data_IF_554714862718
#
_entry.id   IF_554714862718
#
_cell.length_a   1.000
_cell.length_b   1.000
_cell.length_c   1.000
_cell.angle_alpha   90.00
_cell.angle_beta   90.00
_cell.angle_gamma   90.00
#
_symmetry.space_group_name_H-M   'P 1'
#
loop_
_entity.id
_entity.type
_entity.pdbx_description
1 polymer ?
#
# COMPACT_ATOMS: atom_id res chain seq x y z
N UNK A 1 -0.33 -9.16 28.31
CA UNK A 1 0.09 -9.70 27.82
C UNK A 1 -0.99 -10.36 26.56
N UNK A 2 -1.48 -9.36 25.33
CA UNK A 2 -1.92 -10.81 24.31
C UNK A 2 -1.30 -10.93 23.20
N UNK A 3 -0.95 -12.23 23.26
CA UNK A 3 -0.39 -13.28 22.32
C UNK A 3 -1.01 -13.03 21.37
N UNK A 4 -0.65 -11.94 19.72
CA UNK A 4 -1.95 -12.08 18.42
C UNK A 4 -1.11 -12.86 17.66
N UNK A 5 -2.43 -14.39 17.36
CA UNK A 5 -2.26 -15.51 16.66
C UNK A 5 -2.57 -14.75 14.73
N UNK A 6 -1.65 -14.50 14.46
CA UNK A 6 -1.41 -13.69 13.09
C UNK A 6 -1.51 -15.42 11.98
N UNK A 7 -2.16 -14.47 10.54
CA UNK A 7 -2.53 -16.11 9.98
C UNK A 7 -0.97 -16.51 9.26
N UNK A 8 -1.03 -17.59 9.16
CA UNK A 8 0.21 -18.19 8.15
C UNK A 8 -0.16 -18.00 6.63
N UNK A 9 0.37 -17.11 5.93
CA UNK A 9 0.35 -17.36 4.41
C UNK A 9 0.89 -18.39 3.66
N UNK A 10 0.26 -19.61 3.52
CA UNK A 10 0.39 -20.90 2.81
C UNK A 10 -0.12 -20.26 1.07
N UNK A 11 0.81 -20.01 0.66
CA UNK A 11 0.74 -19.71 -0.94
C UNK A 11 1.54 -20.78 -2.11
N UNK A 12 -0.01 -22.04 -1.78
CA UNK A 12 0.33 -23.34 -2.74
C UNK A 12 0.05 -22.72 -4.37
N UNK A 13 1.35 -22.25 -4.93
CA UNK A 13 1.59 -22.48 -6.40
C UNK A 13 0.97 -23.47 -7.30
N UNK A 14 -0.29 -23.67 -7.72
CA UNK A 14 -0.58 -24.24 -9.13
C UNK A 14 0.06 -25.66 -9.60
N UNK A 15 -1.74 -26.15 -9.84
CA UNK A 15 -1.57 -27.79 -10.58
C UNK A 15 -2.88 -27.67 -10.83
N UNK A 16 -2.86 -26.76 -11.96
CA UNK A 16 -4.76 -26.89 -13.41
C UNK A 16 -5.07 -28.19 -13.23
N UNK A 17 -6.16 -28.76 -12.57
CA UNK A 17 -7.04 -29.44 -12.28
C UNK A 17 -7.50 -29.65 -13.63
N UNK A 18 -7.57 -30.20 -14.63
CA UNK A 18 -8.16 -30.46 -15.74
C UNK A 18 -8.10 -31.87 -15.81
N UNK A 19 -9.16 -32.54 -16.07
CA UNK A 19 -9.83 -34.37 -16.45
C UNK A 19 -9.59 -35.08 -14.93
N UNK A 20 -10.80 -34.77 -14.37
CA UNK A 20 -11.07 -36.77 -13.79
C UNK A 20 -12.92 -36.45 -13.11
N UNK A 21 -13.51 -36.23 -14.62
CA UNK A 21 -14.75 -36.58 -15.08
C UNK A 21 -14.76 -38.50 -15.25
N UNK A 22 -15.06 -39.14 -14.66
CA UNK A 22 -15.09 -40.72 -15.06
C UNK A 22 -16.01 -41.28 -14.12
N UNK A 23 -17.10 -41.88 -13.99
CA UNK A 23 -18.28 -42.45 -13.52
C UNK A 23 -18.75 -42.47 -12.21
N UNK A 24 -19.06 -41.56 -12.00
CA UNK A 24 -20.00 -41.89 -10.86
C UNK A 24 -21.03 -42.50 -11.26
N UNK A 25 -21.54 -43.69 -10.76
CA UNK A 25 -22.35 -44.45 -10.17
C UNK A 25 -23.59 -43.59 -9.74
N UNK A 26 -24.82 -43.76 -9.64
CA UNK A 26 -25.96 -43.16 -8.42
C UNK A 26 -25.74 -44.18 -7.73
N UNK A 27 -24.93 -43.47 -6.23
CA UNK A 27 -25.66 -44.15 -5.29
C UNK A 27 -24.33 -43.60 -4.00
N UNK A 28 -25.07 -43.24 -2.63
CA UNK A 28 -24.36 -42.09 -1.82
C UNK A 28 -23.72 -41.07 -1.94
N UNK A 29 -24.30 -40.68 -1.63
CA UNK A 29 -23.53 -38.99 -1.59
C UNK A 29 -23.22 -39.53 0.09
N UNK A 30 -21.79 -39.59 -0.06
CA UNK A 30 -20.93 -39.79 0.86
C UNK A 30 -20.81 -38.38 2.03
N UNK A 31 -20.80 -38.02 2.78
CA UNK A 31 -20.29 -36.82 3.61
C UNK A 31 -18.56 -36.33 3.19
N UNK A 32 -18.14 -35.11 3.32
CA UNK A 32 -16.80 -34.37 2.83
C UNK A 32 -16.07 -35.16 4.34
N UNK A 33 -16.74 -35.61 5.44
CA UNK A 33 -15.79 -36.04 6.67
C UNK A 33 -15.81 -37.52 6.58
N UNK A 34 -16.97 -38.33 5.55
CA UNK A 34 -16.32 -39.35 5.34
C UNK A 34 -15.05 -39.78 4.21
N UNK A 35 -15.28 -39.19 3.30
CA UNK A 35 -14.27 -39.21 2.15
C UNK A 35 -12.98 -38.66 2.88
N UNK A 36 -12.61 -37.72 4.40
CA UNK A 36 -11.47 -37.03 4.47
C UNK A 36 -11.11 -38.22 5.22
N UNK A 37 -11.76 -39.11 6.32
CA UNK A 37 -11.36 -40.12 7.07
C UNK A 37 -10.81 -41.67 6.56
N UNK A 38 -11.79 -41.54 5.07
CA UNK A 38 -11.44 -42.67 4.28
C UNK A 38 -10.43 -42.54 3.42
N UNK A 39 -9.76 -41.55 3.44
CA UNK A 39 -8.62 -40.84 2.26
C UNK A 39 -7.39 -41.13 2.97
N UNK A 40 -6.96 -41.86 2.05
CA UNK A 40 -5.12 -42.69 2.22
C UNK A 40 -4.03 -41.34 2.45
N UNK A 41 -3.45 -41.07 3.13
CA UNK A 41 -2.35 -40.01 2.83
C UNK A 41 -1.30 -40.33 1.93
N UNK A 42 -1.00 -41.61 1.51
CA UNK A 42 -0.09 -42.00 0.34
C UNK A 42 -0.67 -41.90 -0.63
N UNK A 43 -1.96 -41.52 -0.76
CA UNK A 43 -2.73 -40.55 -2.00
C UNK A 43 -2.05 -39.34 -2.82
N UNK A 44 -1.63 -38.53 -1.17
CA UNK A 44 -1.28 -37.17 -1.28
C UNK A 44 0.19 -37.03 -2.39
N UNK A 45 -0.54 -35.84 -3.58
CA UNK A 45 0.78 -35.18 -4.16
C UNK A 45 1.75 -35.00 -3.30
N UNK A 46 3.09 -35.54 -3.12
CA UNK A 46 4.06 -34.85 -2.57
C UNK A 46 4.23 -33.36 -3.03
N UNK A 47 4.33 -32.61 -1.56
CA UNK A 47 4.14 -30.94 -1.94
C UNK A 47 5.27 -31.16 -1.51
N UNK A 48 6.15 -29.37 -1.79
CA UNK A 48 7.07 -28.21 -1.48
C UNK A 48 6.53 -27.19 -1.16
N UNK A 49 6.90 -27.31 0.34
CA UNK A 49 6.07 -25.44 0.73
C UNK A 49 7.09 -24.72 1.08
N UNK A 50 7.23 -23.67 0.39
CA UNK A 50 8.27 -22.09 -0.01
C UNK A 50 7.45 -21.50 1.36
N UNK A 51 8.14 -20.75 2.48
CA UNK A 51 8.13 -20.42 3.75
C UNK A 51 9.22 -19.20 3.67
N UNK A 52 8.62 -17.92 3.23
CA UNK A 52 9.33 -16.84 3.85
C UNK A 52 9.10 -16.54 5.18
N UNK A 53 10.05 -16.32 5.77
CA UNK A 53 9.48 -15.49 7.37
C UNK A 53 9.86 -14.13 7.83
N UNK A 54 9.07 -13.50 8.27
CA UNK A 54 8.75 -12.29 8.60
C UNK A 54 10.87 -11.52 8.80
N UNK A 55 11.42 -12.05 8.75
CA UNK A 55 13.03 -11.94 8.53
C UNK A 55 13.71 -11.99 7.08
N UNK A 56 12.53 -12.09 6.16
CA UNK A 56 12.99 -12.27 5.32
C UNK A 56 13.69 -13.96 4.62
N UNK A 57 14.09 -14.84 6.02
CA UNK A 57 14.57 -16.01 5.63
C UNK A 57 14.14 -16.99 4.85
N UNK A 58 14.07 -17.57 4.09
CA UNK A 58 13.56 -18.12 3.01
C UNK A 58 14.08 -19.77 3.12
N UNK A 59 12.74 -20.74 3.31
CA UNK A 59 12.69 -21.93 4.09
C UNK A 59 11.76 -22.51 2.63
N UNK A 60 12.13 -24.27 2.66
CA UNK A 60 11.57 -25.28 1.50
C UNK A 60 11.20 -26.31 2.43
N UNK A 61 9.97 -26.66 2.28
CA UNK A 61 9.25 -27.75 3.65
C UNK A 61 9.19 -28.55 2.97
N UNK A 62 9.69 -29.74 2.69
CA UNK A 62 9.49 -31.15 2.25
C UNK A 62 8.93 -32.27 3.45
N UNK A 63 7.97 -32.63 3.22
CA UNK A 63 7.20 -33.13 3.52
C UNK A 63 7.24 -35.13 2.88
N UNK A 64 7.95 -36.55 3.60
CA UNK A 64 7.54 -37.18 3.13
C UNK A 64 7.68 -38.11 3.83
N UNK A 65 7.07 -39.22 4.04
CA UNK A 65 6.02 -40.47 4.49
C UNK A 65 6.59 -40.03 6.07
N UNK A 66 5.93 -38.88 6.44
CA UNK A 66 5.91 -38.30 7.76
C UNK A 66 7.40 -37.74 8.48
N UNK A 67 8.19 -37.67 7.71
CA UNK A 67 9.76 -36.91 8.24
C UNK A 67 8.84 -35.37 7.32
N UNK A 68 9.57 -34.40 8.40
CA UNK A 68 9.49 -32.72 7.90
C UNK A 68 11.45 -32.73 8.22
N UNK A 69 11.47 -32.30 6.47
CA UNK A 69 12.32 -31.47 5.96
C UNK A 69 12.48 -30.27 6.02
N UNK A 70 12.97 -29.44 6.53
CA UNK A 70 12.90 -27.88 6.11
C UNK A 70 14.73 -27.41 5.86
N UNK A 71 14.92 -27.06 4.62
CA UNK A 71 15.94 -26.44 4.01
C UNK A 71 15.67 -25.29 3.74
N UNK A 72 16.73 -24.40 4.48
CA UNK A 72 16.98 -22.67 4.26
C UNK A 72 17.86 -22.44 3.01
N UNK A 73 17.05 -22.25 2.08
CA UNK A 73 17.53 -21.07 0.71
C UNK A 73 18.11 -20.29 0.97
N UNK A 74 19.56 -20.10 0.57
CA UNK A 74 20.18 -18.91 0.40
C UNK A 74 20.12 -17.74 0.38
N UNK A 75 20.48 -16.66 1.07
CA UNK A 75 20.22 -15.41 1.66
C UNK A 75 19.80 -14.84 0.21
N UNK A 76 18.81 -14.61 -0.02
CA UNK A 76 18.32 -13.16 -1.11
C UNK A 76 17.92 -12.27 -0.05
N UNK A 77 18.97 -10.95 -0.33
CA UNK A 77 18.59 -9.67 -0.07
C UNK A 77 17.30 -9.24 0.02
N UNK A 78 15.84 -9.86 0.57
CA UNK A 78 14.54 -9.51 0.45
C UNK A 78 13.89 -9.57 1.59
N UNK A 79 13.16 -8.56 1.73
CA UNK A 79 11.93 -8.92 3.41
C UNK A 79 11.09 -9.39 3.16
N UNK A 80 10.54 -10.09 3.91
CA UNK A 80 9.62 -11.10 4.57
C UNK A 80 8.29 -11.20 3.54
N UNK A 81 8.14 -10.54 2.80
CA UNK A 81 7.24 -10.13 1.70
C UNK A 81 7.33 -10.22 0.50
N UNK A 82 6.51 -10.41 -0.48
CA UNK A 82 6.03 -10.01 -2.06
C UNK A 82 6.14 -8.93 -2.07
N UNK A 83 7.04 -8.01 -3.04
CA UNK A 83 7.01 -6.84 -3.30
C UNK A 83 6.03 -6.87 -4.18
N UNK A 84 5.07 -6.17 -4.69
CA UNK A 84 4.64 -5.44 -5.46
C UNK A 84 5.24 -4.51 -6.06
N UNK A 85 5.46 -5.44 -7.46
CA UNK A 85 6.14 -3.93 -8.28
C UNK A 85 5.33 -3.54 -9.43
N UNK A 86 3.88 -3.30 -9.21
CA UNK A 86 3.47 -2.63 -10.31
C UNK A 86 3.42 -1.56 -9.49
N UNK A 87 3.31 -0.36 -10.38
CA UNK A 87 3.08 1.26 -10.50
C UNK A 87 2.05 1.77 -10.25
N UNK A 88 2.03 2.16 -9.11
CA UNK A 88 0.96 2.37 -8.48
C UNK A 88 0.24 4.31 -8.68
N UNK A 89 -0.27 4.31 -10.38
CA UNK A 89 -0.76 5.24 -10.95
C UNK A 89 -2.02 5.93 -10.72
N UNK A 90 -2.16 5.85 -9.50
CA UNK A 90 -4.11 6.47 -9.20
C UNK A 90 -3.92 7.42 -8.57
N UNK A 91 -4.06 8.62 -9.10
CA UNK A 91 -4.39 10.16 -8.31
C UNK A 91 -5.84 10.70 -7.75
N UNK A 92 -5.48 10.74 -6.50
CA UNK A 92 -7.01 11.64 -6.17
C UNK A 92 -6.74 12.98 -6.17
N UNK A 93 -8.31 13.09 -6.92
CA UNK A 93 -8.64 14.74 -7.39
C UNK A 93 -9.25 15.00 -5.85
N UNK A 94 -8.79 15.71 -5.36
CA UNK A 94 -9.50 16.41 -4.19
C UNK A 94 -9.87 17.86 -4.22
N UNK A 95 -9.24 18.73 -5.18
CA UNK A 95 -9.71 19.91 -5.68
C UNK A 95 -9.43 20.18 -7.36
N UNK A 96 -10.37 20.88 -8.57
CA UNK A 96 -9.54 20.67 -9.46
C UNK A 96 -8.22 21.47 -9.65
N UNK A 97 -7.74 22.13 -8.79
CA UNK A 97 -6.21 22.11 -8.26
C UNK A 97 -5.47 21.62 -7.95
N UNK A 98 -5.75 20.55 -7.04
CA UNK A 98 -5.09 19.94 -5.93
C UNK A 98 -5.44 18.46 -5.99
N UNK A 99 -4.18 17.90 -6.57
CA UNK A 99 -4.12 16.08 -6.37
C UNK A 99 -3.33 15.33 -5.32
N UNK A 100 -3.86 14.54 -4.91
CA UNK A 100 -2.44 13.79 -4.35
C UNK A 100 -2.44 12.12 -5.20
N UNK A 101 -1.12 11.87 -4.89
CA UNK A 101 -0.74 10.47 -5.38
C UNK A 101 0.82 9.89 -4.94
N UNK A 102 1.13 9.01 -5.37
CA UNK A 102 2.40 8.22 -4.88
C UNK A 102 3.53 8.93 -5.85
N UNK A 103 4.85 8.46 -5.45
CA UNK A 103 5.92 9.04 -6.18
C UNK A 103 5.75 8.35 -7.84
N UNK A 104 5.36 6.63 -7.92
CA UNK A 104 5.22 6.66 -9.40
C UNK A 104 4.24 7.38 -10.05
N UNK A 105 2.98 7.84 -10.00
CA UNK A 105 2.55 8.74 -9.98
C UNK A 105 3.25 10.08 -10.57
N UNK A 106 3.52 11.18 -9.90
CA UNK A 106 5.12 12.14 -9.93
C UNK A 106 5.86 11.67 -10.91
N UNK A 107 6.61 10.15 -11.19
CA UNK A 107 7.85 10.12 -11.77
C UNK A 107 7.01 9.52 -13.64
N UNK A 108 5.57 9.84 -13.92
CA UNK A 108 4.49 9.18 -14.79
C UNK A 108 4.58 9.93 -15.61
N UNK A 109 5.44 10.84 -16.98
CA UNK A 109 5.17 11.74 -17.98
C UNK A 109 3.48 11.56 -17.93
N UNK A 110 2.87 10.69 -18.39
CA UNK A 110 1.49 10.48 -18.89
C UNK A 110 0.48 11.34 -18.34
N UNK A 111 0.53 10.40 -16.92
CA UNK A 111 -0.04 10.71 -15.62
C UNK A 111 0.21 12.27 -15.48
N UNK A 112 1.51 13.02 -15.19
CA UNK A 112 0.94 14.49 -15.16
C UNK A 112 0.81 14.95 -16.47
N UNK A 113 1.03 15.07 -17.59
CA UNK A 113 0.11 15.43 -18.58
C UNK A 113 -1.04 15.28 -18.56
N UNK A 114 -1.90 14.05 -18.16
CA UNK A 114 -3.27 13.79 -18.32
C UNK A 114 -4.10 15.02 -17.41
N UNK A 115 -3.47 15.25 -15.93
CA UNK A 115 -3.90 15.99 -15.05
C UNK A 115 -3.52 17.28 -15.31
N UNK A 116 -2.80 17.51 -16.36
CA UNK A 116 -2.11 19.16 -16.25
C UNK A 116 -1.45 19.50 -15.74
N UNK A 117 -0.59 18.76 -14.66
CA UNK A 117 0.08 18.59 -13.51
C UNK A 117 1.11 20.05 -14.28
N UNK A 118 0.93 21.01 -12.98
CA UNK A 118 2.19 22.46 -13.46
C UNK A 118 3.30 22.38 -12.27
N UNK A 119 3.17 21.86 -11.26
CA UNK A 119 3.72 21.99 -9.75
C UNK A 119 3.45 20.97 -8.94
N UNK A 120 4.53 20.46 -8.15
CA UNK A 120 4.75 19.30 -7.34
C UNK A 120 5.10 19.54 -6.10
N UNK A 121 4.32 19.38 -5.50
CA UNK A 121 4.86 19.47 -3.67
C UNK A 121 5.20 17.96 -3.45
N UNK A 122 6.56 17.69 -3.35
CA UNK A 122 7.07 16.69 -2.69
C UNK A 122 7.35 16.62 -1.45
N UNK A 123 6.80 15.79 -0.25
CA UNK A 123 6.54 15.66 0.73
C UNK A 123 7.30 14.42 1.16
N UNK A 124 8.41 13.60 0.27
CA UNK A 124 8.49 12.36 1.16
C UNK A 124 10.31 12.46 1.34
N UNK A 125 10.57 12.12 2.48
CA UNK A 125 12.10 11.45 2.14
C UNK A 125 12.94 11.21 1.62
N UNK A 126 14.10 10.86 0.75
CA UNK A 126 14.82 10.19 -0.33
C UNK A 126 14.44 10.36 -1.40
N UNK A 127 13.31 11.08 -1.66
CA UNK A 127 12.91 11.38 -3.78
C UNK A 127 13.20 12.15 -3.90
N UNK A 128 13.86 11.94 -5.16
CA UNK A 128 14.09 13.28 -6.06
C UNK A 128 13.05 13.16 -7.14
N UNK A 129 12.87 14.78 -7.89
CA UNK A 129 12.17 15.35 -8.24
C UNK A 129 12.66 15.28 -9.91
N UNK A 130 11.87 14.25 -10.58
CA UNK A 130 12.68 14.08 -12.12
C UNK A 130 12.45 14.78 -13.27
N UNK A 131 11.14 15.86 -13.25
CA UNK A 131 11.30 16.53 -14.40
C UNK A 131 11.22 18.27 -14.24
N UNK A 132 12.79 18.22 -13.32
CA UNK A 132 12.93 19.63 -12.75
C UNK A 132 12.53 20.69 -13.92
N UNK A 133 12.93 20.69 -15.29
CA UNK A 133 12.98 21.39 -16.79
C UNK A 133 11.76 21.92 -16.58
N UNK A 134 10.79 21.19 -16.48
CA UNK A 134 9.37 21.21 -16.90
C UNK A 134 8.26 21.37 -15.88
N UNK A 135 8.72 20.66 -14.85
CA UNK A 135 7.46 21.39 -13.37
C UNK A 135 8.38 21.95 -12.69
N UNK A 136 7.27 23.05 -11.77
CA UNK A 136 7.87 23.84 -10.44
C UNK A 136 7.60 22.74 -9.33
N UNK A 137 8.64 22.50 -8.08
CA UNK A 137 8.35 21.97 -7.57
C UNK A 137 8.99 22.50 -5.82
N UNK A 138 8.09 22.32 -4.93
CA UNK A 138 8.42 22.18 -3.93
C UNK A 138 8.88 21.20 -2.80
N UNK A 139 9.83 21.04 -2.28
CA UNK A 139 10.49 20.10 -1.57
C UNK A 139 10.60 20.02 -0.02
N UNK A 140 9.79 19.20 0.42
CA UNK A 140 9.81 19.00 2.63
C UNK A 140 10.09 17.96 2.46
N UNK A 141 11.65 17.33 3.05
CA UNK A 141 11.93 16.00 3.33
C UNK A 141 11.37 15.55 4.72
N UNK A 142 9.87 15.05 4.91
CA UNK A 142 9.02 15.04 5.77
C UNK A 142 9.79 13.06 6.44
N UNK A 143 9.83 12.56 7.34
CA UNK A 143 9.88 11.24 8.07
C UNK A 143 8.46 10.71 7.87
N UNK A 144 8.22 9.65 7.68
CA UNK A 144 6.92 8.93 7.71
C UNK A 144 6.81 7.99 9.42
N UNK A 145 7.13 9.15 10.23
CA UNK A 145 7.03 8.32 11.58
C UNK A 145 5.99 9.11 12.76
N UNK A 146 5.50 8.45 13.65
CA UNK A 146 4.82 9.01 14.68
C UNK A 146 5.13 10.32 14.94
N UNK A 147 6.43 9.91 15.82
CA UNK A 147 6.77 11.31 16.56
C UNK A 147 7.29 12.70 15.62
N UNK A 148 7.02 11.96 13.79
CA UNK A 148 7.29 13.98 13.34
C UNK A 148 6.15 14.62 13.47
N UNK A 149 6.67 15.86 13.84
CA UNK A 149 5.68 16.88 13.83
C UNK A 149 5.12 17.00 12.16
N UNK A 150 3.74 16.58 12.12
CA UNK A 150 3.52 17.19 10.75
C UNK A 150 2.93 18.57 10.36
N UNK A 151 2.92 18.57 11.80
CA UNK A 151 1.28 19.89 12.07
C UNK A 151 1.96 21.60 11.63
N UNK A 152 3.17 21.37 12.29
CA UNK A 152 4.59 22.40 11.51
C UNK A 152 4.90 22.48 9.93
N UNK A 153 4.56 21.75 9.22
CA UNK A 153 4.70 21.33 7.90
C UNK A 153 3.55 22.21 7.01
N UNK A 154 1.83 22.13 7.65
CA UNK A 154 0.79 21.99 7.15
C UNK A 154 0.71 23.44 6.41
N UNK A 155 1.49 24.75 7.23
CA UNK A 155 0.85 26.41 7.06
C UNK A 155 1.93 26.60 5.68
N UNK A 156 3.19 26.10 5.72
CA UNK A 156 4.22 26.06 4.42
C UNK A 156 3.62 25.32 3.15
N UNK A 157 3.08 24.01 3.11
CA UNK A 157 2.70 23.11 2.02
C UNK A 157 1.61 24.22 1.69
N UNK A 158 0.21 24.74 2.77
CA UNK A 158 -0.95 25.27 2.68
C UNK A 158 -0.81 26.69 1.57
N UNK A 159 0.70 27.21 2.01
CA UNK A 159 0.90 28.76 1.46
C UNK A 159 1.44 28.13 -0.21
N UNK A 160 1.96 27.49 -0.46
CA UNK A 160 2.14 26.71 -1.92
C UNK A 160 1.14 26.61 -2.83
N UNK A 161 -0.01 25.79 -2.42
CA UNK A 161 -0.90 24.75 -2.97
C UNK A 161 -1.55 25.92 -3.03
N UNK A 162 -1.78 27.01 -2.14
CA UNK A 162 -2.21 28.45 -2.62
C UNK A 162 -1.78 29.19 -3.72
N UNK A 163 -0.65 29.38 -3.54
CA UNK A 163 0.43 30.35 -4.71
C UNK A 163 0.08 29.67 -6.07
N UNK A 164 -0.02 27.96 -6.07
CA UNK A 164 -0.32 27.55 -7.39
C UNK A 164 -1.73 27.65 -7.94
N UNK A 165 -2.74 28.02 -6.98
CA UNK A 165 -4.28 27.96 -7.35
C UNK A 165 -4.29 29.33 -7.89
N UNK A 166 -3.60 30.13 -7.58
CA UNK A 166 -3.26 31.87 -7.75
C UNK A 166 -3.19 32.26 -9.44
N UNK A 167 -2.17 31.16 -9.17
CA UNK A 167 -1.34 31.01 -10.53
C UNK A 167 -2.34 30.46 -11.93
N UNK A 168 -3.50 29.93 -11.49
CA UNK A 168 -4.35 28.84 -11.99
C UNK A 168 -3.55 27.25 -12.93
N UNK A 169 -2.73 27.38 -11.58
CA UNK A 169 -2.07 26.16 -12.10
C UNK A 169 -2.77 24.68 -11.37
N UNK A 170 -2.21 23.27 -11.40
CA UNK A 170 -2.32 21.75 -10.54
C UNK A 170 -1.48 21.64 -10.36
N UNK A 171 -1.40 21.48 -8.58
CA UNK A 171 -0.23 20.42 -7.63
C UNK A 171 -0.88 19.47 -7.84
N UNK A 172 0.28 18.61 -7.80
CA UNK A 172 0.17 17.29 -7.34
C UNK A 172 0.83 17.07 -6.14
N UNK A 173 0.64 16.77 -4.78
CA UNK A 173 1.29 16.72 -3.54
C UNK A 173 1.11 15.13 -3.22
N UNK A 174 2.62 14.85 -3.31
CA UNK A 174 3.02 12.97 -3.23
C UNK A 174 4.35 12.93 -2.26
N UNK A 175 3.89 12.19 -1.98
CA UNK A 175 5.38 11.24 -0.82
C UNK A 175 5.76 10.35 -1.31
N UNK A 176 6.00 8.75 -1.11
CA UNK A 176 6.76 7.60 -1.47
C UNK A 176 5.21 6.53 -1.67
N UNK A 177 4.44 6.33 -0.95
CA UNK A 177 3.22 5.59 -1.28
C UNK A 177 2.08 6.65 -1.74
N UNK A 178 1.97 7.73 -1.77
CA UNK A 178 0.76 8.40 -1.85
C UNK A 178 -0.18 7.95 -0.39
N UNK A 179 0.39 7.51 0.39
CA UNK A 179 -0.85 6.92 1.41
C UNK A 179 -0.51 7.73 3.20
N UNK A 180 0.37 8.02 3.46
CA UNK A 180 0.47 8.45 4.76
C UNK A 180 0.87 10.38 4.81
N UNK A 181 2.36 10.50 4.51
CA UNK A 181 2.86 11.99 4.30
C UNK A 181 1.85 13.21 3.85
N UNK A 182 1.74 12.71 2.55
CA UNK A 182 1.02 13.58 1.88
C UNK A 182 -0.71 13.77 2.04
N UNK A 183 -0.66 12.69 2.66
CA UNK A 183 -2.69 12.79 2.69
C UNK A 183 -2.43 13.67 3.90
N UNK A 184 -1.49 13.27 4.73
CA UNK A 184 -1.73 14.39 5.76
C UNK A 184 -1.53 15.86 5.94
N UNK A 185 -0.55 16.06 4.85
CA UNK A 185 -0.47 17.59 4.57
C UNK A 185 -2.04 18.01 3.79
N UNK A 186 -2.55 17.20 2.58
CA UNK A 186 -3.91 17.97 2.30
C UNK A 186 -4.84 17.79 3.07
N UNK A 187 -5.03 16.93 4.00
CA UNK A 187 -5.73 16.91 5.42
C UNK A 187 -5.92 18.13 5.79
N UNK A 188 -4.70 18.37 6.31
CA UNK A 188 -4.29 19.68 6.97
C UNK A 188 -4.28 21.20 6.32
N UNK A 189 -4.38 20.82 4.65
CA UNK A 189 -4.57 22.04 3.82
C UNK A 189 -6.45 22.58 3.94
N UNK A 190 -7.14 21.28 3.91
CA UNK A 190 -8.68 21.28 4.13
C UNK A 190 -8.87 22.17 5.42
N UNK A 191 -8.48 21.70 6.29
CA UNK A 191 -8.83 22.13 7.77
C UNK A 191 -8.60 23.57 7.61
N UNK A 192 -7.01 24.07 7.52
CA UNK A 192 -6.57 25.27 7.43
C UNK A 192 -7.18 26.26 6.76
N UNK A 193 -7.50 25.84 5.50
CA UNK A 193 -7.87 27.02 4.35
C UNK A 193 -9.73 26.76 4.18
N UNK A 194 -10.43 25.65 4.17
CA UNK A 194 -11.36 25.88 4.38
C UNK A 194 -12.17 25.33 5.29
N UNK A 195 -12.01 25.08 6.10
CA UNK A 195 -12.64 25.69 7.96
C UNK A 195 -12.83 23.90 8.16
N UNK A 196 -12.42 22.97 7.09
CA UNK A 196 -13.18 21.91 7.35
C UNK A 196 -12.85 21.24 9.11
N UNK A 197 -13.88 20.13 9.89
CA UNK A 197 -13.39 19.32 10.50
C UNK A 197 -12.63 18.39 10.23
N UNK A 198 -11.61 17.84 11.12
CA UNK A 198 -10.45 16.80 11.23
C UNK A 198 -11.63 15.41 10.17
N UNK A 199 -12.60 14.98 10.61
CA UNK A 199 -13.24 14.24 10.23
C UNK A 199 -14.02 13.91 8.22
N UNK A 200 -14.59 15.30 8.67
CA UNK A 200 -14.99 15.82 7.40
C UNK A 200 -13.58 15.73 5.74
N UNK A 201 -12.52 16.56 6.28
CA UNK A 201 -11.37 16.42 5.49
C UNK A 201 -10.37 15.06 5.22
N UNK A 202 -10.30 14.85 6.24
CA UNK A 202 -10.19 12.79 6.21
C UNK A 202 -10.95 12.34 5.44
N UNK A 203 -12.44 12.58 5.52
CA UNK A 203 -12.91 11.64 4.67
C UNK A 203 -13.00 11.90 3.12
N UNK A 204 -13.35 12.85 2.51
CA UNK A 204 -12.93 13.62 1.37
C UNK A 204 -11.75 12.85 0.77
N UNK A 205 -10.55 13.24 1.27
CA UNK A 205 -9.33 12.65 1.11
C UNK A 205 -9.28 11.34 0.70
N UNK A 206 -9.48 10.59 1.99
CA UNK A 206 -9.91 9.23 1.90
C UNK A 206 -10.84 8.87 0.33
N UNK A 207 -12.02 9.36 0.41
CA UNK A 207 -12.90 9.16 -0.84
C UNK A 207 -12.03 9.14 -2.38
N UNK A 208 -11.46 10.42 -2.31
CA UNK A 208 -10.44 10.73 -3.51
C UNK A 208 -9.74 9.64 -3.59
N UNK A 209 -8.85 9.22 -2.45
CA UNK A 209 -7.66 8.21 -2.71
C UNK A 209 -7.79 7.18 -1.77
N UNK A 210 -9.11 5.98 -1.86
CA UNK A 210 -9.18 4.66 -0.90
C UNK A 210 -7.89 4.15 0.10
N UNK A 211 -6.65 4.55 -0.74
CA UNK A 211 -5.25 3.66 -0.14
C UNK A 211 -5.12 4.73 1.09
N UNK A 212 -5.62 6.05 1.25
CA UNK A 212 -4.98 6.96 2.44
C UNK A 212 -5.19 6.43 3.89
N UNK A 213 -3.97 6.55 4.31
CA UNK A 213 -4.38 6.08 5.80
C UNK A 213 -2.88 7.28 6.53
N UNK A 214 -2.83 8.17 6.96
CA UNK A 214 -1.57 8.77 7.72
C UNK A 214 -1.47 7.42 9.15
N UNK A 215 -0.33 7.70 8.81
CA UNK A 215 0.28 6.98 10.25
C UNK A 215 -0.64 7.15 11.33
N UNK A 216 -0.26 6.39 12.69
CA UNK A 216 -1.28 6.64 13.79
C UNK A 216 -0.51 7.94 14.62
N UNK A 217 0.98 8.43 14.47
CA UNK A 217 0.97 9.36 15.31
C UNK A 217 0.54 11.24 14.24
N UNK A 218 0.35 10.96 13.07
CA UNK A 218 -0.37 12.03 11.69
C UNK A 218 -1.77 11.78 12.61
N UNK A 219 -2.65 10.92 12.08
CA UNK A 219 -3.91 11.04 12.53
C UNK A 219 -4.10 11.86 13.69
N UNK A 220 -4.21 11.43 14.85
CA UNK A 220 -3.70 12.10 16.37
C UNK A 220 -3.25 13.51 16.12
N UNK A 221 -2.07 13.55 15.58
CA UNK A 221 -1.78 15.16 15.32
C UNK A 221 -2.62 15.93 15.00
N UNK A 222 -3.19 15.81 13.97
CA UNK A 222 -4.63 16.57 13.09
C UNK A 222 -5.49 16.34 13.52
N UNK A 223 -6.23 15.22 14.02
CA UNK A 223 -7.16 15.58 14.85
C UNK A 223 -7.72 16.56 16.22
N UNK A 224 -6.36 16.51 16.49
CA UNK A 224 -6.22 17.54 17.86
C UNK A 224 -5.43 18.86 17.35
N UNK A 225 -5.50 19.30 15.72
CA UNK A 225 -5.14 20.47 15.13
C UNK A 225 -5.96 21.52 14.89
N UNK A 226 -5.47 22.78 15.46
CA UNK A 226 -6.66 24.04 15.45
C UNK A 226 -5.94 24.74 15.00
N UNK A 227 -6.04 25.14 13.69
CA UNK A 227 -5.54 26.14 12.47
C UNK A 227 -5.61 27.55 13.05
#
# INVERSE_FOLDING_TARGET
>A
MYESILPRVINATGGIITNFISAVSPGVMHSLTQEIQGFSKNCLKKQCTHVTTVTGRKLVERRHDGAEQVEELEEGNGCGFVEDKSLDLQVGVIRPYLLLGSQDAAHDTDTLQRYKVTHVLNVAYGVNNLFPDQLVYKTLQILDLPDTDITSYVGECSSFIDQVQEQGGVVLVHCNAGVSRCASVVIGYLMLREGLLFEDAYSQVKLARPSVRPNPGFYQQLQNYKP
#
